data_IF_758141399521
#
_entry.id   IF_758141399521
#
_cell.length_a   1.000
_cell.length_b   1.000
_cell.length_c   1.000
_cell.angle_alpha   90.00
_cell.angle_beta   90.00
_cell.angle_gamma   90.00
#
_symmetry.space_group_name_H-M   'P 1'
#
loop_
_entity.id
_entity.type
_entity.pdbx_description
1 polymer ?
#
# COMPACT_ATOMS: atom_id res chain seq x y z
N UNK A 1 -9.61 10.12 -32.69
CA UNK A 1 -10.89 9.44 -31.56
C UNK A 1 -10.17 7.84 -31.14
N UNK A 2 -9.62 7.40 -32.41
CA UNK A 2 -9.36 5.57 -31.84
C UNK A 2 -8.39 5.73 -31.32
N UNK A 3 -7.30 6.66 -31.38
CA UNK A 3 -5.83 6.70 -30.55
C UNK A 3 -6.10 6.73 -28.61
N UNK A 4 -7.34 7.40 -28.86
CA UNK A 4 -7.67 7.70 -27.14
C UNK A 4 -8.31 6.58 -26.60
N UNK A 5 -9.47 6.06 -27.21
CA UNK A 5 -9.92 5.03 -27.16
C UNK A 5 -8.96 3.24 -26.49
N UNK A 6 -8.16 3.42 -28.14
CA UNK A 6 -7.32 1.94 -27.89
C UNK A 6 -6.73 2.64 -26.61
N UNK A 7 -5.82 3.66 -26.04
CA UNK A 7 -4.93 3.74 -25.16
C UNK A 7 -6.15 3.38 -23.52
N UNK A 8 -7.41 4.19 -23.91
CA UNK A 8 -8.46 4.24 -22.46
C UNK A 8 -8.37 2.57 -22.16
N UNK A 9 -8.46 1.26 -23.40
CA UNK A 9 -9.03 0.24 -23.73
C UNK A 9 -7.65 -0.63 -22.94
N UNK A 10 -6.36 -0.37 -23.41
CA UNK A 10 -5.01 -1.03 -23.00
C UNK A 10 -4.68 -0.40 -21.76
N UNK A 11 -5.21 0.60 -21.33
CA UNK A 11 -4.61 1.41 -19.80
C UNK A 11 -6.09 0.49 -19.27
N UNK A 12 -7.23 0.24 -19.63
CA UNK A 12 -7.99 -0.27 -18.84
C UNK A 12 -8.20 -1.89 -17.90
N UNK A 13 -7.62 -2.96 -19.60
CA UNK A 13 -7.10 -4.56 -19.42
C UNK A 13 -5.42 -4.30 -18.24
N UNK A 14 -5.02 -3.75 -18.61
CA UNK A 14 -3.51 -3.43 -17.50
C UNK A 14 -4.15 -3.34 -15.95
N UNK A 15 -4.67 -2.36 -16.16
CA UNK A 15 -5.74 -2.08 -14.82
C UNK A 15 -6.42 -3.23 -14.20
N UNK A 16 -7.20 -3.58 -14.83
CA UNK A 16 -8.54 -4.89 -14.40
C UNK A 16 -7.20 -6.37 -14.26
N UNK A 17 -5.89 -6.48 -14.97
CA UNK A 17 -5.16 -7.32 -14.84
C UNK A 17 -4.53 -7.36 -13.44
N UNK A 18 -3.90 -5.81 -13.33
CA UNK A 18 -3.09 -5.76 -11.68
C UNK A 18 -4.34 -6.26 -10.32
N UNK A 19 -5.40 -5.24 -10.54
CA UNK A 19 -6.08 -5.62 -9.82
C UNK A 19 -6.61 -6.71 -9.15
N UNK A 20 -7.13 -7.89 -10.46
CA UNK A 20 -7.47 -9.07 -10.28
C UNK A 20 -6.27 -9.72 -9.37
N UNK A 21 -5.26 -9.87 -10.56
CA UNK A 21 -4.21 -10.72 -10.08
C UNK A 21 -2.56 -10.62 -8.66
N UNK A 22 -3.01 -8.97 -8.99
CA UNK A 22 -2.09 -8.66 -7.69
C UNK A 22 -2.79 -8.38 -6.67
N UNK A 23 -3.37 -7.22 -6.77
CA UNK A 23 -4.68 -6.60 -6.13
C UNK A 23 -5.31 -7.33 -4.58
N UNK A 24 -6.08 -8.32 -5.23
CA UNK A 24 -7.00 -9.18 -4.26
C UNK A 24 -5.97 -9.74 -3.59
N UNK A 25 -4.95 -10.54 -4.30
CA UNK A 25 -4.54 -11.61 -3.01
C UNK A 25 -3.40 -10.91 -2.14
N UNK A 26 -3.04 -9.61 -1.79
CA UNK A 26 -2.39 -8.60 -1.60
C UNK A 26 -3.73 -8.33 -0.25
N UNK A 27 -4.59 -8.26 -0.56
CA UNK A 27 -5.15 -7.53 -0.34
C UNK A 27 -6.13 -8.22 1.65
N UNK A 28 -6.16 -9.77 0.38
CA UNK A 28 -6.49 -10.64 1.78
C UNK A 28 -5.46 -10.95 2.56
N UNK A 29 -3.89 -11.05 2.70
CA UNK A 29 -2.49 -11.03 2.91
C UNK A 29 -2.75 -9.79 4.17
N UNK A 30 -2.62 -8.49 4.03
CA UNK A 30 -2.90 -7.24 4.51
C UNK A 30 -3.86 -7.40 5.65
N UNK A 31 -5.15 -7.62 5.24
CA UNK A 31 -6.32 -7.80 5.72
C UNK A 31 -5.83 -8.74 7.12
N UNK A 32 -5.50 -10.46 6.43
CA UNK A 32 -5.62 -11.19 7.53
C UNK A 32 -4.29 -10.77 8.48
N UNK A 33 -3.50 -10.28 8.57
CA UNK A 33 -2.15 -9.66 8.79
C UNK A 33 -2.92 -8.64 10.28
N UNK A 34 -3.68 -7.23 9.59
CA UNK A 34 -4.21 -6.53 10.30
C UNK A 34 -5.15 -6.99 11.88
N UNK A 35 -5.79 -7.60 11.31
CA UNK A 35 -6.98 -8.61 12.24
C UNK A 35 -6.18 -9.47 13.02
N UNK A 36 -5.01 -10.19 12.58
CA UNK A 36 -4.26 -10.72 13.77
C UNK A 36 -3.87 -9.56 14.56
N UNK A 37 -2.95 -8.60 14.26
CA UNK A 37 -2.97 -7.36 14.90
C UNK A 37 -3.71 -6.96 16.07
N UNK A 38 -4.87 -6.60 15.42
CA UNK A 38 -6.18 -6.44 16.27
C UNK A 38 -6.60 -7.56 17.34
N UNK A 39 -6.63 -8.51 17.00
CA UNK A 39 -6.57 -9.64 18.05
C UNK A 39 -5.75 -9.89 18.85
N UNK A 40 -4.72 -9.93 18.67
CA UNK A 40 -3.20 -9.49 19.76
C UNK A 40 -3.26 -8.40 20.75
N UNK A 41 -4.03 -7.00 20.58
CA UNK A 41 -4.20 -5.70 20.85
C UNK A 41 -2.89 -4.84 20.84
N UNK A 42 -2.17 -5.10 19.75
CA UNK A 42 -0.69 -4.62 19.32
C UNK A 42 -1.34 -3.27 19.02
N UNK A 43 -2.43 -2.83 18.16
CA UNK A 43 -3.21 -1.52 17.16
C UNK A 43 -3.18 -0.99 18.69
N UNK A 44 -4.38 -1.38 19.92
CA UNK A 44 -4.24 -0.65 21.08
C UNK A 44 -2.98 -0.01 22.12
N UNK A 45 -2.32 -0.29 22.00
CA UNK A 45 -0.65 -0.39 22.36
C UNK A 45 -0.28 0.76 22.19
N UNK A 46 -0.33 0.72 20.49
CA UNK A 46 0.02 1.43 19.45
C UNK A 46 -0.23 2.89 19.88
N UNK A 47 -1.84 2.75 19.40
CA UNK A 47 -2.36 3.62 19.73
C UNK A 47 -2.52 4.46 21.09
N UNK A 48 -2.78 3.62 22.18
CA UNK A 48 -2.45 4.30 23.57
C UNK A 48 -0.95 5.33 23.66
N UNK A 49 0.29 4.17 22.93
CA UNK A 49 1.66 5.38 23.30
C UNK A 49 1.61 6.73 21.96
N UNK A 50 0.71 6.68 21.07
CA UNK A 50 0.80 7.53 20.14
C UNK A 50 -0.44 8.79 20.30
N UNK A 51 -1.43 8.19 20.71
CA UNK A 51 -2.34 9.81 21.15
C UNK A 51 -1.90 10.38 21.83
N UNK A 52 -1.04 10.10 22.80
CA UNK A 52 -0.98 11.10 23.82
C UNK A 52 0.18 12.23 23.19
N UNK A 53 1.27 11.96 22.02
CA UNK A 53 1.86 12.82 21.20
C UNK A 53 1.07 12.97 20.01
N UNK A 54 -0.30 12.89 19.29
CA UNK A 54 -1.26 13.29 18.76
C UNK A 54 -2.55 14.05 19.30
N UNK A 55 -2.53 13.94 20.68
CA UNK A 55 -3.34 15.20 21.42
C UNK A 55 -3.20 16.64 21.04
N UNK A 56 -2.10 17.25 20.79
CA UNK A 56 -2.16 18.39 19.95
C UNK A 56 -2.38 18.60 18.36
N UNK A 57 -2.64 17.74 18.38
CA UNK A 57 -3.15 17.95 16.73
C UNK A 57 -5.13 17.35 17.02
N UNK A 58 -5.47 17.31 17.91
CA UNK A 58 -6.78 16.91 17.86
C UNK A 58 -7.41 15.77 17.64
N UNK A 59 -6.43 14.50 17.19
CA UNK A 59 -6.66 13.20 16.89
C UNK A 59 -7.11 12.74 18.50
N UNK A 60 -8.06 11.97 18.44
CA UNK A 60 -8.33 11.41 19.69
C UNK A 60 -7.94 9.83 19.27
N UNK A 61 -7.37 9.00 20.43
CA UNK A 61 -7.82 7.47 20.18
C UNK A 61 -8.26 6.72 19.01
N UNK A 62 -9.38 6.78 18.62
CA UNK A 62 -10.00 6.16 17.97
C UNK A 62 -9.28 6.66 16.26
N UNK A 63 -9.58 8.39 16.34
CA UNK A 63 -8.87 8.92 15.76
C UNK A 63 -7.54 8.45 14.61
N UNK A 64 -6.70 8.43 15.87
CA UNK A 64 -4.90 7.31 15.53
C UNK A 64 -5.60 6.07 15.15
N UNK A 65 -6.38 5.49 15.88
CA UNK A 65 -6.78 4.33 15.33
C UNK A 65 -6.93 3.99 13.96
N UNK A 66 -8.00 4.61 13.91
CA UNK A 66 -8.58 5.00 12.15
C UNK A 66 -6.99 5.29 11.04
N UNK A 67 -6.45 5.99 11.83
CA UNK A 67 -5.40 6.38 10.45
C UNK A 67 -4.91 5.61 10.44
N UNK A 68 -4.08 4.46 11.57
CA UNK A 68 -3.13 3.30 11.31
C UNK A 68 -4.00 2.36 10.61
N UNK A 69 -5.04 1.87 10.80
CA UNK A 69 -6.01 0.97 9.39
C UNK A 69 -5.32 1.50 8.42
N UNK A 70 -6.13 2.93 7.96
CA UNK A 70 -5.96 3.10 6.52
C UNK A 70 -4.69 3.16 6.23
N UNK A 71 -3.64 3.27 6.74
CA UNK A 71 -2.74 3.09 6.50
C UNK A 71 -1.99 1.73 6.06
N UNK A 72 -1.99 1.03 7.31
CA UNK A 72 -2.11 -0.76 6.80
C UNK A 72 -2.70 -1.64 6.03
N UNK A 73 -4.17 -1.03 5.91
CA UNK A 73 -4.61 -1.77 4.63
C UNK A 73 -4.92 -1.22 3.88
N UNK A 74 -4.18 0.47 3.10
CA UNK A 74 -4.25 0.57 2.00
C UNK A 74 -2.91 0.25 1.48
N UNK A 75 -3.05 -0.56 0.39
CA UNK A 75 -2.53 -0.92 -0.43
C UNK A 75 -1.18 0.05 -1.12
N UNK A 76 -1.28 1.22 -0.74
CA UNK A 76 -0.59 2.23 -0.94
C UNK A 76 0.96 1.43 -0.88
N UNK A 77 1.20 1.45 0.03
CA UNK A 77 2.70 1.38 0.48
C UNK A 77 3.18 -0.20 -0.10
N UNK A 78 2.67 -1.31 -0.31
CA UNK A 78 2.20 -2.53 -1.09
C UNK A 78 3.09 -1.72 -2.17
N UNK A 79 2.37 -0.81 -2.96
CA UNK A 79 1.88 -1.00 -4.82
C UNK A 79 3.12 -0.20 -5.11
N UNK A 80 3.56 1.46 -4.39
CA UNK A 80 4.76 1.94 -4.13
C UNK A 80 5.71 1.77 -3.83
N UNK A 81 6.04 -0.02 -3.20
CA UNK A 81 6.96 -0.28 -3.01
C UNK A 81 7.32 -1.37 -4.44
N UNK A 82 6.58 -1.97 -4.60
CA UNK A 82 6.36 -3.08 -6.19
C UNK A 82 6.36 -2.11 -7.02
N UNK A 83 6.34 -0.64 -7.87
CA UNK A 83 5.94 0.19 -8.52
C UNK A 83 7.58 0.66 -8.55
N UNK A 84 8.18 1.18 -7.13
CA UNK A 84 9.62 1.72 -7.21
C UNK A 84 10.50 0.04 -6.96
N UNK A 85 10.44 -1.06 -7.15
CA UNK A 85 11.06 -2.69 -7.42
C UNK A 85 11.10 -2.31 -9.05
N UNK A 86 9.99 -2.29 -9.46
CA UNK A 86 9.79 -2.56 -11.16
C UNK A 86 10.41 -1.23 -11.66
N UNK A 87 10.44 -0.12 -11.45
CA UNK A 87 11.33 1.30 -11.64
C UNK A 87 13.10 0.75 -11.53
N UNK A 88 13.16 0.04 -10.11
CA UNK A 88 14.38 0.00 -10.00
C UNK A 88 15.24 -1.47 -10.42
N UNK A 89 14.37 -2.61 -11.21
CA UNK A 89 14.41 -3.99 -10.88
C UNK A 89 15.36 -3.97 -12.59
N UNK A 90 15.35 -2.98 -13.39
CA UNK A 90 16.23 -3.59 -14.56
C UNK A 90 17.65 -1.95 -14.93
N UNK A 91 18.15 -1.91 -13.72
CA UNK A 91 18.98 -1.03 -14.37
C UNK A 91 20.31 -1.65 -14.59
N UNK A 92 20.50 -2.16 -15.63
CA UNK A 92 21.45 -2.25 -16.72
C UNK A 92 22.51 -1.72 -16.74
N UNK A 93 23.10 -0.08 -16.14
CA UNK A 93 23.77 0.62 -16.05
C UNK A 93 24.66 0.20 -15.15
N UNK A 94 24.33 -0.41 -14.12
CA UNK A 94 25.40 -0.77 -13.17
C UNK A 94 26.75 -1.87 -13.80
N UNK A 95 26.09 -2.60 -14.83
CA UNK A 95 26.85 -3.49 -15.26
C UNK A 95 28.03 -3.28 -16.41
N UNK A 96 28.12 -2.11 -16.83
CA UNK A 96 28.55 -1.27 -17.82
C UNK A 96 29.79 -0.44 -17.18
N UNK A 97 29.67 -0.37 -15.84
CA UNK A 97 31.09 0.65 -15.42
C UNK A 97 32.00 -0.35 -14.69
N UNK A 98 32.06 -1.59 -14.80
CA UNK A 98 32.98 -2.89 -14.51
C UNK A 98 33.32 -3.16 -15.55
N UNK A 99 33.85 -3.17 -16.55
CA UNK A 99 34.60 -3.37 -18.39
C UNK A 99 34.92 -2.17 -18.61
#
# INVERSE_FOLDING_TARGET
>A
MDLLIDVILRAGRSAVELSFFVLLPVMIVMLSLMRLLEAKGVLDWVVARLAPLLRPVGLTGLGVFAALQINFVSFAAPVATLTMMDQRGASSRHLAATL
#
